data_IF_663078306416
#
_entry.id   IF_663078306416
#
_cell.length_a   1.000
_cell.length_b   1.000
_cell.length_c   1.000
_cell.angle_alpha   90.00
_cell.angle_beta   90.00
_cell.angle_gamma   90.00
#
_symmetry.space_group_name_H-M   'P 1'
#
loop_
_entity.id
_entity.type
_entity.pdbx_description
1 polymer ?
#
# COMPACT_ATOMS: atom_id res chain seq x y z
N UNK A 1 0.28 52.48 -20.67
CA UNK A 1 0.27 50.90 -19.94
C UNK A 1 1.01 49.68 -20.41
N UNK A 2 1.27 49.40 -21.71
CA UNK A 2 1.15 48.18 -22.46
C UNK A 2 2.78 47.93 -22.21
N UNK A 3 3.67 49.36 -22.34
CA UNK A 3 5.11 49.11 -22.79
C UNK A 3 5.96 48.54 -21.68
N UNK A 4 5.20 48.78 -20.34
CA UNK A 4 5.92 48.85 -18.62
C UNK A 4 6.01 47.84 -18.34
N UNK A 5 4.92 46.74 -18.64
CA UNK A 5 4.55 45.18 -18.50
C UNK A 5 5.26 44.48 -19.24
N UNK A 6 5.48 44.84 -20.64
CA UNK A 6 6.13 44.01 -21.84
C UNK A 6 7.89 43.93 -21.00
N UNK A 7 8.57 45.28 -20.73
CA UNK A 7 9.78 45.12 -20.30
C UNK A 7 10.31 44.44 -18.79
N UNK A 8 8.76 44.19 -18.35
CA UNK A 8 9.29 43.30 -16.84
C UNK A 8 8.92 42.04 -17.26
N UNK A 9 7.80 41.45 -18.00
CA UNK A 9 8.22 40.02 -18.32
C UNK A 9 9.59 39.80 -19.13
N UNK A 10 10.22 40.50 -19.73
CA UNK A 10 11.18 40.56 -20.44
C UNK A 10 12.55 40.12 -19.50
N UNK A 11 12.34 40.92 -18.08
CA UNK A 11 13.27 41.18 -17.13
C UNK A 11 13.06 39.26 -16.88
N UNK A 12 11.80 38.79 -16.28
CA UNK A 12 11.83 37.76 -15.62
C UNK A 12 11.94 36.92 -16.27
N UNK A 13 12.29 36.44 -18.02
CA UNK A 13 12.65 35.67 -18.76
C UNK A 13 14.23 35.16 -18.74
N UNK A 14 14.63 36.71 -18.45
CA UNK A 14 15.77 36.76 -18.74
C UNK A 14 16.60 35.92 -17.11
N UNK A 15 16.14 36.14 -16.04
CA UNK A 15 16.65 35.72 -14.69
C UNK A 15 16.19 34.38 -14.74
N UNK A 16 15.59 33.78 -15.26
CA UNK A 16 14.49 32.39 -15.32
C UNK A 16 15.83 31.82 -16.06
N UNK A 17 16.13 31.97 -17.52
CA UNK A 17 17.34 32.18 -18.06
C UNK A 17 18.64 32.09 -17.54
N UNK A 18 18.81 32.65 -16.84
CA UNK A 18 20.26 32.99 -15.97
C UNK A 18 20.46 32.00 -14.95
N UNK A 19 18.81 31.43 -14.30
CA UNK A 19 18.77 30.47 -13.34
C UNK A 19 19.12 29.09 -13.73
N UNK A 20 18.60 28.85 -14.86
CA UNK A 20 18.76 27.53 -15.49
C UNK A 20 20.32 27.33 -15.99
N UNK A 21 20.93 27.93 -16.63
CA UNK A 21 22.20 28.26 -16.46
C UNK A 21 23.13 28.12 -15.79
N UNK A 22 22.97 28.68 -14.24
CA UNK A 22 23.60 28.66 -12.78
C UNK A 22 23.01 26.84 -12.61
N UNK A 23 22.36 26.32 -12.95
CA UNK A 23 21.84 25.52 -12.09
C UNK A 23 22.74 23.71 -13.23
N UNK A 24 22.40 24.38 -14.13
CA UNK A 24 23.41 23.49 -15.42
C UNK A 24 25.01 23.74 -15.00
N UNK A 25 25.50 24.93 -15.12
CA UNK A 25 27.09 24.93 -14.76
C UNK A 25 27.22 24.00 -13.59
N UNK A 26 26.19 24.45 -12.33
CA UNK A 26 26.95 23.87 -10.64
C UNK A 26 26.41 22.31 -10.78
N UNK A 27 26.07 21.40 -11.68
CA UNK A 27 25.26 20.18 -12.26
C UNK A 27 26.54 19.59 -12.73
N UNK A 28 27.72 20.40 -14.04
CA UNK A 28 28.62 19.88 -14.57
C UNK A 28 29.76 19.80 -13.12
N UNK A 29 30.00 20.93 -12.43
CA UNK A 29 30.80 20.84 -11.71
C UNK A 29 30.56 19.56 -10.58
N UNK A 30 29.19 19.28 -10.26
CA UNK A 30 29.31 18.79 -9.73
C UNK A 30 29.38 17.45 -9.79
N UNK A 31 29.61 16.81 -11.01
CA UNK A 31 29.50 15.64 -11.76
C UNK A 31 30.88 15.77 -12.35
N UNK A 32 31.98 16.55 -12.78
CA UNK A 32 33.17 16.68 -13.15
C UNK A 32 33.78 15.23 -12.70
N UNK A 33 34.42 15.07 -11.45
CA UNK A 33 34.92 13.46 -11.06
C UNK A 33 34.40 12.16 -11.27
N UNK A 34 32.91 12.49 -11.99
CA UNK A 34 32.47 11.08 -12.53
C UNK A 34 32.84 11.06 -13.90
N UNK A 35 33.44 11.94 -14.76
CA UNK A 35 34.07 12.31 -16.01
C UNK A 35 35.31 11.64 -16.57
N UNK A 36 36.37 11.10 -15.35
CA UNK A 36 37.98 10.87 -15.34
C UNK A 36 37.80 9.27 -15.94
N UNK A 37 38.40 8.99 -17.53
CA UNK A 37 38.56 7.27 -17.56
C UNK A 37 39.35 6.94 -16.41
N UNK A 38 39.68 5.77 -16.42
CA UNK A 38 40.66 5.25 -15.56
C UNK A 38 41.77 5.48 -15.56
N UNK A 39 43.03 5.44 -14.81
CA UNK A 39 44.23 5.71 -15.18
C UNK A 39 45.07 4.03 -15.47
N UNK A 40 45.37 4.02 -16.84
CA UNK A 40 45.90 2.65 -16.51
C UNK A 40 47.88 2.95 -16.23
N UNK A 41 47.70 1.57 -15.11
CA UNK A 41 49.22 1.38 -14.94
C UNK A 41 49.12 0.09 -15.97
N UNK A 42 50.18 0.33 -16.74
CA UNK A 42 51.19 -0.15 -17.47
C UNK A 42 52.49 -0.66 -16.88
N UNK A 43 52.48 -1.91 -16.41
CA UNK A 43 54.28 -3.04 -15.96
C UNK A 43 54.37 -3.46 -17.78
N UNK A 44 55.25 -3.26 -18.15
CA UNK A 44 55.66 -3.65 -19.59
C UNK A 44 56.45 -5.20 -19.76
N UNK A 45 55.93 -5.90 -20.41
CA UNK A 45 56.58 -6.80 -21.29
C UNK A 45 55.77 -7.61 -22.15
N UNK A 46 56.59 -7.46 -23.88
CA UNK A 46 55.75 -9.44 -24.44
C UNK A 46 54.71 -8.78 -25.68
N UNK A 47 55.04 -7.49 -26.48
CA UNK A 47 55.49 -8.11 -28.38
C UNK A 47 54.56 -9.05 -28.82
N UNK A 48 53.56 -8.78 -29.72
CA UNK A 48 53.05 -9.56 -31.06
C UNK A 48 52.90 -11.05 -30.90
N UNK A 49 51.89 -11.15 -31.97
CA UNK A 49 51.24 -10.96 -32.81
C UNK A 49 50.13 -11.10 -33.28
N UNK A 50 49.48 -10.50 -34.01
CA UNK A 50 47.96 -11.04 -34.70
C UNK A 50 47.94 -12.09 -35.34
N UNK A 51 46.37 -12.68 -35.52
CA UNK A 51 46.59 -13.37 -36.91
C UNK A 51 44.61 -14.06 -36.81
N UNK A 52 43.49 -13.72 -37.37
CA UNK A 52 42.35 -14.65 -37.87
C UNK A 52 41.68 -15.78 -38.08
N UNK A 53 40.90 -16.11 -37.68
CA UNK A 53 39.81 -16.84 -38.45
C UNK A 53 39.90 -18.37 -37.84
N UNK A 54 37.89 -18.41 -37.16
CA UNK A 54 37.44 -19.96 -38.08
C UNK A 54 37.42 -21.64 -37.79
N UNK A 55 36.63 -21.37 -36.98
CA UNK A 55 35.96 -22.71 -36.85
C UNK A 55 35.12 -23.31 -35.73
N UNK A 56 34.40 -24.18 -35.91
CA UNK A 56 33.21 -24.75 -34.79
C UNK A 56 34.08 -25.61 -33.96
N UNK A 57 33.49 -25.56 -32.27
CA UNK A 57 33.64 -27.20 -31.54
C UNK A 57 32.83 -26.66 -30.79
N UNK A 58 31.89 -27.52 -30.50
CA UNK A 58 31.11 -27.96 -29.61
C UNK A 58 31.69 -28.15 -28.21
N UNK A 59 31.80 -27.41 -27.60
CA UNK A 59 32.59 -27.81 -26.16
C UNK A 59 30.88 -27.68 -24.81
N UNK A 60 30.65 -28.54 -24.30
CA UNK A 60 29.91 -28.63 -22.88
C UNK A 60 31.15 -27.72 -21.65
N UNK A 61 30.93 -26.21 -21.63
CA UNK A 61 31.59 -26.34 -20.42
C UNK A 61 30.66 -25.54 -19.52
N UNK A 62 30.51 -26.33 -18.57
CA UNK A 62 29.97 -25.94 -17.05
C UNK A 62 29.72 -24.74 -16.77
N UNK A 63 28.23 -24.23 -16.39
CA UNK A 63 28.09 -23.77 -15.08
C UNK A 63 28.26 -23.62 -14.23
N UNK A 64 29.57 -22.70 -14.16
CA UNK A 64 30.24 -22.26 -13.23
C UNK A 64 29.01 -21.90 -12.46
N UNK A 65 28.84 -21.82 -11.16
CA UNK A 65 28.25 -21.50 -9.69
C UNK A 65 28.89 -19.93 -9.76
N UNK A 66 27.92 -19.21 -10.86
CA UNK A 66 28.06 -17.91 -9.77
C UNK A 66 27.16 -17.97 -8.72
N UNK A 67 27.85 -17.92 -7.67
CA UNK A 67 27.34 -17.74 -6.11
C UNK A 67 26.20 -16.61 -6.17
N UNK A 68 24.64 -16.58 -6.18
CA UNK A 68 23.58 -15.89 -6.83
C UNK A 68 23.99 -15.15 -5.40
N UNK A 69 23.75 -13.86 -5.42
CA UNK A 69 24.21 -13.10 -4.28
C UNK A 69 22.62 -13.15 -3.51
N UNK A 70 22.68 -13.76 -2.15
CA UNK A 70 21.16 -13.94 -1.25
C UNK A 70 20.81 -12.93 -0.83
N UNK A 71 19.72 -12.95 -0.34
CA UNK A 71 19.24 -11.48 0.37
C UNK A 71 19.23 -11.88 1.84
N UNK A 72 19.94 -13.02 2.06
CA UNK A 72 20.42 -13.12 4.14
C UNK A 72 21.55 -12.40 4.15
N UNK A 73 22.34 -12.37 3.10
CA UNK A 73 23.37 -11.62 3.42
C UNK A 73 23.57 -10.00 2.91
N UNK A 74 22.30 -9.17 2.77
CA UNK A 74 22.13 -7.70 2.86
C UNK A 74 21.77 -7.29 4.28
N UNK A 75 21.82 -6.09 4.30
CA UNK A 75 22.01 -5.34 5.40
C UNK A 75 20.70 -4.95 5.76
N UNK A 76 20.89 -5.02 6.99
CA UNK A 76 19.20 -4.81 7.49
C UNK A 76 19.04 -3.16 7.78
N UNK A 77 18.10 -2.89 7.21
CA UNK A 77 17.49 -1.61 7.17
C UNK A 77 17.21 -1.42 5.39
N UNK A 78 17.75 -2.22 4.36
CA UNK A 78 18.21 -2.41 2.75
C UNK A 78 16.25 -2.83 2.49
N UNK A 79 16.04 -2.04 1.13
CA UNK A 79 14.63 -2.43 1.20
C UNK A 79 14.39 -3.48 -0.34
N UNK A 80 13.96 -3.64 -0.29
CA UNK A 80 13.36 -4.60 -1.25
C UNK A 80 11.54 -4.83 -1.79
N UNK A 81 11.74 -4.80 -3.03
CA UNK A 81 10.22 -4.91 -3.93
C UNK A 81 9.78 -6.25 -3.91
N UNK A 82 8.64 -6.29 -3.72
CA UNK A 82 8.33 -7.43 -2.97
C UNK A 82 6.58 -7.51 -3.32
N UNK A 83 5.78 -8.48 -3.62
CA UNK A 83 4.34 -7.96 -3.84
C UNK A 83 3.78 -7.12 -4.08
N UNK A 84 4.34 -6.02 -5.11
CA UNK A 84 3.27 -4.60 -5.49
C UNK A 84 3.71 -3.55 -4.06
N UNK A 85 5.09 -3.82 -3.25
CA UNK A 85 5.22 -2.89 -2.17
C UNK A 85 6.63 -2.73 -1.94
N UNK A 86 7.03 -1.77 -1.60
CA UNK A 86 8.42 -1.80 -0.52
C UNK A 86 8.68 -2.41 0.93
N UNK A 87 9.64 -3.03 0.96
CA UNK A 87 9.47 -3.87 1.78
C UNK A 87 10.87 -3.51 2.97
N UNK A 88 11.22 -3.46 3.64
CA UNK A 88 12.53 -3.14 4.92
C UNK A 88 12.61 -4.21 5.68
N UNK A 89 14.09 -4.28 5.41
CA UNK A 89 14.77 -5.90 6.40
C UNK A 89 14.93 -5.37 7.84
N UNK A 90 14.20 -5.75 8.69
CA UNK A 90 14.18 -5.53 10.41
C UNK A 90 15.21 -6.65 10.97
N UNK A 91 14.54 -7.90 10.84
CA UNK A 91 16.16 -8.88 11.15
C UNK A 91 15.86 -10.00 10.26
N UNK A 92 17.80 -10.91 10.30
CA UNK A 92 17.70 -11.75 9.82
C UNK A 92 18.30 -13.03 10.56
N UNK A 93 17.90 -13.94 10.70
CA UNK A 93 18.39 -15.26 10.78
C UNK A 93 17.73 -16.76 10.31
N UNK A 94 19.36 -18.13 11.15
CA UNK A 94 19.20 -19.20 10.11
C UNK A 94 17.60 -19.40 9.88
N UNK A 95 16.90 -19.13 10.56
CA UNK A 95 15.09 -19.69 10.43
C UNK A 95 14.26 -18.39 9.39
N UNK A 96 15.03 -17.38 8.83
CA UNK A 96 14.71 -16.29 7.85
C UNK A 96 14.25 -15.12 8.27
N UNK A 97 14.03 -14.50 6.86
CA UNK A 97 13.98 -13.07 6.82
C UNK A 97 12.83 -12.40 7.27
N UNK A 98 12.68 -11.30 8.21
CA UNK A 98 11.41 -10.61 8.44
C UNK A 98 11.90 -9.07 7.88
N UNK A 99 10.76 -8.94 6.94
CA UNK A 99 10.51 -7.76 6.61
C UNK A 99 9.35 -6.91 6.90
N UNK A 100 9.34 -5.70 6.96
CA UNK A 100 8.05 -5.11 7.13
C UNK A 100 8.23 -4.17 6.20
N UNK A 101 6.26 -3.83 5.87
CA UNK A 101 5.96 -2.73 4.32
C UNK A 101 6.48 -1.25 5.02
N UNK A 102 7.26 -0.70 3.89
CA UNK A 102 7.74 0.49 3.88
C UNK A 102 7.34 1.63 4.32
N UNK A 103 5.71 1.39 3.72
CA UNK A 103 4.72 2.29 4.23
C UNK A 103 3.46 1.60 4.58
N UNK A 104 2.30 2.35 5.39
CA UNK A 104 1.12 1.40 5.77
C UNK A 104 0.60 0.88 4.00
N UNK A 105 -0.29 0.16 4.59
CA UNK A 105 -1.02 -0.46 3.50
C UNK A 105 -1.95 -0.19 3.31
N UNK A 106 -3.14 0.25 4.79
CA UNK A 106 -4.05 0.14 5.18
C UNK A 106 -4.20 1.15 6.48
N UNK A 107 -4.85 2.11 6.67
CA UNK A 107 -5.54 2.51 7.69
C UNK A 107 -6.83 1.72 8.32
N UNK A 108 -6.47 1.60 9.97
CA UNK A 108 -7.54 0.47 10.57
C UNK A 108 -7.66 1.23 11.85
N UNK A 109 -9.01 0.57 12.55
CA UNK A 109 -9.09 0.83 14.00
C UNK A 109 -8.09 -0.63 14.68
N UNK A 110 -7.82 -1.07 15.48
CA UNK A 110 -7.08 -1.88 15.95
C UNK A 110 -8.17 -3.41 16.46
N UNK A 111 -8.95 -3.08 17.34
CA UNK A 111 -10.21 -3.80 17.62
C UNK A 111 -11.85 -3.14 17.71
N UNK A 112 -11.98 -4.11 18.51
CA UNK A 112 -14.14 -3.71 18.71
C UNK A 112 -13.20 -3.03 19.74
N UNK A 113 -14.67 -2.09 20.14
CA UNK A 113 -14.39 -1.19 21.57
C UNK A 113 -14.11 -1.97 23.07
N UNK A 114 -13.33 -1.52 23.59
CA UNK A 114 -13.21 -2.41 24.96
C UNK A 114 -12.36 -3.57 24.87
N UNK A 115 -11.69 -3.84 23.40
CA UNK A 115 -10.98 -4.90 23.11
C UNK A 115 -9.60 -4.71 22.38
N UNK A 116 -8.62 -4.86 23.30
CA UNK A 116 -7.35 -4.13 23.20
C UNK A 116 -6.54 -6.06 22.87
N UNK A 117 -7.19 -7.16 23.01
CA UNK A 117 -6.51 -8.40 22.26
C UNK A 117 -6.22 -8.64 21.03
N UNK A 118 -5.01 -8.53 20.88
CA UNK A 118 -4.53 -9.09 19.52
C UNK A 118 -5.14 -10.16 18.29
N UNK A 119 -4.82 -11.22 19.52
CA UNK A 119 -5.31 -12.45 18.68
C UNK A 119 -7.04 -12.44 18.58
N UNK A 120 -7.79 -11.36 18.66
CA UNK A 120 -9.53 -11.44 18.71
C UNK A 120 -9.59 -10.41 17.62
N UNK A 121 -8.38 -9.16 17.78
CA UNK A 121 -8.30 -7.99 16.82
C UNK A 121 -9.07 -7.87 15.12
N UNK A 122 -9.21 -6.64 15.03
CA UNK A 122 -9.74 -6.70 13.55
C UNK A 122 -8.30 -5.97 12.37
N UNK A 123 -7.34 -6.26 13.39
CA UNK A 123 -5.82 -6.05 12.30
C UNK A 123 -5.35 -7.37 12.36
N UNK A 124 -5.67 -8.25 13.19
CA UNK A 124 -5.18 -9.45 12.94
C UNK A 124 -5.67 -10.09 11.59
N UNK A 125 -7.03 -10.11 11.84
CA UNK A 125 -8.06 -10.97 10.90
C UNK A 125 -8.40 -10.18 9.57
N UNK A 126 -7.70 -8.46 9.44
CA UNK A 126 -7.68 -8.02 8.16
C UNK A 126 -6.27 -8.86 7.68
N UNK A 127 -5.29 -8.52 8.26
CA UNK A 127 -3.89 -8.63 7.74
C UNK A 127 -3.76 -10.20 7.68
N UNK A 128 -4.49 -11.12 8.01
CA UNK A 128 -4.11 -13.14 7.73
C UNK A 128 -5.27 -13.37 6.80
N UNK A 129 -6.84 -12.67 6.77
CA UNK A 129 -7.43 -13.22 6.25
C UNK A 129 -8.10 -12.13 4.39
N UNK A 130 -7.98 -11.23 4.78
CA UNK A 130 -7.79 -10.24 3.78
C UNK A 130 -6.51 -9.68 2.90
N UNK A 131 -5.67 -9.51 3.89
CA UNK A 131 -4.36 -8.92 2.87
C UNK A 131 -3.49 -10.10 2.85
N UNK A 132 -3.52 -11.05 3.33
CA UNK A 132 -2.71 -12.60 3.26
C UNK A 132 -2.94 -12.63 1.46
N UNK A 133 -4.22 -12.84 1.24
CA UNK A 133 -4.96 -13.42 -0.05
C UNK A 133 -4.71 -12.34 -1.24
N UNK A 134 -3.67 -11.05 -0.69
CA UNK A 134 -3.54 -10.26 -1.98
C UNK A 134 -1.73 -10.54 -2.12
N UNK A 135 -1.28 -11.40 -1.33
CA UNK A 135 0.30 -11.60 -1.47
C UNK A 135 0.24 -12.37 -2.51
N UNK A 136 1.51 -12.00 -3.41
CA UNK A 136 1.95 -12.73 -4.61
C UNK A 136 3.12 -13.86 -3.78
N UNK A 137 3.50 -14.94 -4.37
CA UNK A 137 4.80 -15.61 -4.02
C UNK A 137 4.54 -16.42 -2.60
N UNK A 138 3.17 -16.79 -2.89
CA UNK A 138 2.96 -17.10 -1.10
C UNK A 138 3.76 -18.16 -0.41
N UNK A 139 4.58 -18.81 -1.16
CA UNK A 139 5.66 -20.03 -0.95
C UNK A 139 6.60 -19.80 -0.36
N UNK A 140 7.13 -18.77 -0.21
CA UNK A 140 8.13 -17.82 -0.17
C UNK A 140 7.83 -17.19 1.51
N UNK A 141 6.46 -17.69 1.69
CA UNK A 141 6.49 -16.93 3.48
C UNK A 141 6.34 -18.31 4.41
N UNK A 142 7.16 -17.59 5.29
CA UNK A 142 7.21 -18.48 6.86
C UNK A 142 6.23 -18.09 7.78
N UNK A 143 5.49 -18.60 8.49
CA UNK A 143 4.53 -18.57 9.77
C UNK A 143 5.88 -18.21 11.09
N UNK A 144 5.44 -17.32 11.52
CA UNK A 144 6.24 -17.06 12.96
C UNK A 144 5.77 -16.63 14.17
N UNK A 145 6.07 -17.05 14.96
CA UNK A 145 5.15 -16.49 16.47
C UNK A 145 6.01 -15.29 17.32
N UNK A 146 4.84 -14.46 17.63
CA UNK A 146 4.91 -13.02 17.62
C UNK A 146 4.19 -13.03 19.25
N UNK A 147 4.90 -12.34 20.20
CA UNK A 147 4.38 -12.25 21.51
C UNK A 147 3.80 -11.00 21.41
N UNK A 148 2.47 -10.84 21.59
CA UNK A 148 1.78 -9.28 21.59
C UNK A 148 1.99 -8.62 22.78
N UNK A 149 1.51 -9.63 24.03
CA UNK A 149 1.43 -9.28 25.57
C UNK A 149 2.28 -10.17 26.26
N UNK A 150 2.78 -9.14 27.00
CA UNK A 150 3.79 -9.79 28.29
C UNK A 150 2.50 -9.08 29.64
N UNK A 151 2.42 -10.45 30.49
CA UNK A 151 1.48 -10.30 31.48
C UNK A 151 2.13 -10.03 33.15
N UNK A 152 0.95 -9.29 33.73
CA UNK A 152 2.01 -9.02 35.04
C UNK A 152 2.32 -10.25 35.77
N UNK A 153 1.89 -11.22 35.60
CA UNK A 153 2.11 -12.56 36.25
C UNK A 153 3.54 -13.05 35.72
N UNK A 154 4.11 -12.99 34.68
CA UNK A 154 5.07 -12.92 33.68
C UNK A 154 5.01 -13.59 32.90
N UNK A 155 3.34 -14.35 32.30
CA UNK A 155 2.99 -15.26 31.19
C UNK A 155 3.07 -13.88 29.98
N UNK A 156 2.92 -14.60 28.82
CA UNK A 156 2.83 -14.35 27.45
C UNK A 156 1.72 -14.50 26.67
N UNK A 157 0.72 -13.31 25.86
CA UNK A 157 0.17 -13.89 25.03
C UNK A 157 0.88 -13.84 23.58
N UNK A 158 0.23 -14.55 22.74
CA UNK A 158 1.39 -14.52 21.62
C UNK A 158 -0.08 -15.38 21.03
N UNK A 159 0.61 -15.58 19.26
CA UNK A 159 -0.13 -16.00 17.87
C UNK A 159 0.84 -16.06 16.97
N UNK A 160 0.90 -17.14 15.86
CA UNK A 160 1.81 -17.64 15.65
C UNK A 160 0.93 -17.81 13.76
N UNK A 161 0.91 -16.69 13.09
CA UNK A 161 0.57 -16.03 11.99
C UNK A 161 1.28 -15.90 10.49
N UNK A 162 1.03 -16.10 9.35
CA UNK A 162 2.04 -15.37 8.54
C UNK A 162 2.24 -14.44 8.47
N UNK A 163 1.77 -13.02 9.14
CA UNK A 163 1.62 -11.61 8.55
C UNK A 163 1.18 -11.31 10.39
N UNK A 164 1.81 -10.45 10.73
CA UNK A 164 1.42 -9.59 11.85
C UNK A 164 2.35 -7.89 11.94
N UNK A 165 2.51 -7.17 12.97
CA UNK A 165 2.66 -5.79 13.15
C UNK A 165 4.10 -6.00 13.93
N UNK A 166 5.06 -4.69 14.28
CA UNK A 166 5.71 -4.57 15.27
C UNK A 166 5.17 -5.17 16.64
N UNK A 167 5.58 -5.26 17.03
CA UNK A 167 5.53 -5.57 18.54
C UNK A 167 5.80 -4.11 19.37
N UNK A 168 5.97 -3.64 20.61
CA UNK A 168 6.70 -2.50 21.01
C UNK A 168 8.25 -2.26 21.60
N UNK A 169 8.73 -3.71 21.67
CA UNK A 169 10.09 -3.59 22.18
C UNK A 169 10.40 -3.83 20.33
N UNK A 170 9.99 -4.60 19.75
CA UNK A 170 10.78 -4.40 18.09
C UNK A 170 10.75 -3.48 17.53
N UNK A 171 9.79 -2.42 17.61
CA UNK A 171 9.35 -0.69 17.47
C UNK A 171 11.01 -0.40 17.85
N UNK A 172 11.20 -0.52 19.46
CA UNK A 172 12.11 0.69 19.78
C UNK A 172 13.73 0.41 19.64
N UNK A 173 14.28 -1.44 19.39
CA UNK A 173 14.98 -1.91 18.50
C UNK A 173 15.12 -1.39 17.39
N UNK A 174 13.81 -1.31 16.59
CA UNK A 174 14.60 -0.76 15.16
C UNK A 174 13.88 0.77 14.57
N UNK A 175 14.04 1.49 15.66
CA UNK A 175 13.76 2.81 15.61
C UNK A 175 13.96 3.34 14.49
N UNK A 176 15.76 3.69 14.49
CA UNK A 176 16.72 4.30 14.14
C UNK A 176 16.76 4.21 12.35
N UNK A 177 16.39 2.88 12.14
CA UNK A 177 16.18 2.40 10.71
C UNK A 177 15.10 2.72 10.38
N UNK A 178 14.00 2.10 11.44
CA UNK A 178 12.32 2.32 10.47
C UNK A 178 11.87 4.05 10.53
N UNK A 179 12.36 4.99 10.83
CA UNK A 179 12.21 6.37 11.21
C UNK A 179 10.89 6.37 10.39
N UNK A 180 9.84 5.96 10.93
CA UNK A 180 7.92 6.12 11.03
C UNK A 180 7.96 7.47 11.16
N UNK A 181 7.41 8.28 10.43
CA UNK A 181 6.28 9.38 10.52
C UNK A 181 5.19 9.62 10.54
N UNK A 182 4.24 8.30 10.31
CA UNK A 182 3.19 8.68 10.56
C UNK A 182 2.81 7.53 11.60
N UNK A 183 1.56 8.24 12.07
CA UNK A 183 0.53 7.17 12.89
C UNK A 183 0.07 5.71 12.63
N UNK A 184 1.03 4.53 13.36
CA UNK A 184 0.69 3.51 13.11
C UNK A 184 0.35 2.34 14.38
N UNK A 185 0.02 1.16 14.12
CA UNK A 185 -0.61 0.67 14.84
C UNK A 185 0.93 -0.64 15.70
N UNK A 186 0.52 -0.55 16.93
CA UNK A 186 1.84 -2.00 17.02
C UNK A 186 0.75 -3.22 17.39
N UNK A 187 1.67 -4.04 17.31
CA UNK A 187 0.27 -5.31 17.88
C UNK A 187 0.13 -5.24 19.09
N UNK A 188 1.16 -4.72 20.06
CA UNK A 188 1.18 -4.62 21.45
C UNK A 188 -0.26 -3.95 22.08
N UNK A 189 -0.40 -4.13 23.34
CA UNK A 189 -1.40 -3.73 24.27
C UNK A 189 -1.09 -3.87 25.66
N UNK A 190 -1.20 -3.12 26.56
CA UNK A 190 -1.12 -3.03 28.21
C UNK A 190 -1.97 -3.51 28.48
N UNK A 191 -1.58 -4.67 29.54
CA UNK A 191 -2.24 -5.43 30.29
C UNK A 191 -3.20 -4.70 31.19
N UNK A 192 -3.20 -3.31 31.69
CA UNK A 192 -3.86 -2.75 32.93
C UNK A 192 -5.32 -1.96 31.95
N UNK A 193 -5.04 -2.03 30.90
CA UNK A 193 -6.48 -1.47 30.12
C UNK A 193 -6.88 -1.98 28.79
N UNK A 194 -8.17 -2.30 28.84
CA UNK A 194 -8.70 -3.36 28.12
C UNK A 194 -9.02 -2.38 26.62
N UNK A 195 -9.25 -0.81 26.61
CA UNK A 195 -9.58 -0.47 25.55
C UNK A 195 -8.50 0.55 24.32
N UNK A 196 -7.29 0.05 25.37
CA UNK A 196 -6.40 0.98 24.55
C UNK A 196 -4.98 -0.08 23.74
N UNK A 197 -4.52 0.30 22.94
CA UNK A 197 -3.57 -0.19 22.30
C UNK A 197 -2.17 0.36 22.37
N UNK A 198 -1.24 -0.03 22.11
CA UNK A 198 0.12 0.39 21.58
C UNK A 198 0.64 0.74 20.01
N UNK A 199 0.73 2.11 19.67
CA UNK A 199 1.02 2.44 18.32
C UNK A 199 2.03 3.89 18.22
N UNK A 200 2.56 3.91 17.09
CA UNK A 200 3.83 4.78 16.90
C UNK A 200 3.52 6.28 16.38
N UNK A 201 3.54 7.17 17.16
CA UNK A 201 2.71 8.27 16.47
C UNK A 201 4.20 9.29 15.56
N UNK A 202 3.21 9.89 14.53
CA UNK A 202 4.14 10.71 13.85
C UNK A 202 5.23 11.11 13.81
N UNK A 203 5.78 11.60 15.04
CA UNK A 203 6.93 12.19 15.19
C UNK A 203 8.11 10.81 15.60
N UNK A 204 6.92 9.67 15.82
CA UNK A 204 7.75 8.34 16.15
C UNK A 204 8.41 8.05 17.73
N UNK A 205 7.01 8.76 18.37
CA UNK A 205 7.29 8.59 19.67
C UNK A 205 6.20 7.12 19.61
N UNK A 206 6.89 6.29 21.01
CA UNK A 206 5.35 4.89 21.56
C UNK A 206 4.66 5.90 22.40
N UNK A 207 3.05 5.27 22.38
CA UNK A 207 2.53 5.53 23.47
C UNK A 207 1.34 5.12 23.10
N UNK A 208 0.09 5.13 23.93
CA UNK A 208 -1.47 4.08 23.89
C UNK A 208 -2.39 4.94 23.64
N UNK A 209 -3.10 4.70 22.79
CA UNK A 209 -4.48 5.01 22.26
C UNK A 209 -5.69 3.85 22.24
N UNK A 210 -6.76 4.79 21.93
CA UNK A 210 -7.99 3.99 22.32
C UNK A 210 -7.74 2.86 21.01
N UNK A 211 -8.39 2.23 20.99
CA UNK A 211 -8.79 0.35 19.85
C UNK A 211 -9.86 1.01 18.84
N UNK A 212 -10.28 1.55 18.92
CA UNK A 212 -10.96 2.39 17.77
C UNK A 212 -10.60 3.67 17.07
N UNK A 213 -9.28 4.15 17.29
CA UNK A 213 -8.39 5.53 16.51
C UNK A 213 -7.93 4.53 15.48
N UNK A 214 -8.06 5.39 14.42
CA UNK A 214 -7.44 4.85 12.98
C UNK A 214 -6.39 5.34 12.73
N UNK A 215 -5.75 4.22 12.87
CA UNK A 215 -4.24 4.54 12.43
C UNK A 215 -3.40 3.46 11.85
N UNK A 216 -2.53 3.66 10.57
CA UNK A 216 -1.58 3.16 9.65
C UNK A 216 -0.97 1.17 10.32
N UNK A 217 -1.10 0.16 8.96
CA UNK A 217 -0.79 -0.54 9.70
C UNK A 217 -0.10 -1.21 8.63
N UNK A 218 1.21 -1.11 9.17
CA UNK A 218 2.78 -1.65 8.40
C UNK A 218 2.89 -3.26 8.61
N UNK A 219 2.49 -4.48 8.02
CA UNK A 219 2.24 -5.28 7.82
C UNK A 219 3.94 -5.89 8.13
N UNK A 220 4.14 -7.00 8.89
CA UNK A 220 5.45 -7.46 9.24
C UNK A 220 5.12 -8.95 8.67
N UNK A 221 6.03 -9.48 7.45
CA UNK A 221 6.55 -11.12 7.34
C UNK A 221 7.46 -11.45 7.46
N UNK A 222 7.45 -12.95 7.44
CA UNK A 222 8.69 -13.66 7.11
C UNK A 222 9.21 -14.53 6.24
N UNK A 223 10.33 -14.82 5.54
CA UNK A 223 10.61 -14.92 3.80
C UNK A 223 11.50 -16.20 4.43
N UNK A 224 11.58 -17.39 3.67
CA UNK A 224 13.08 -18.22 3.55
C UNK A 224 13.86 -17.83 3.39
N UNK A 225 15.27 -17.91 3.87
CA UNK A 225 16.65 -17.62 3.78
C UNK A 225 17.67 -17.68 2.10
N UNK A 226 16.53 -18.47 1.80
CA UNK A 226 17.60 -18.98 0.25
C UNK A 226 16.29 -18.34 -0.99
N UNK A 227 16.81 -17.00 -1.32
CA UNK A 227 15.91 -15.83 -2.57
C UNK A 227 17.43 -15.63 -2.54
N UNK A 228 17.39 -15.55 -4.51
CA UNK A 228 18.24 -15.15 -5.14
C UNK A 228 18.29 -13.72 -5.15
N UNK A 229 18.77 -12.92 -5.41
CA UNK A 229 18.76 -11.42 -6.01
C UNK A 229 18.93 -11.28 -7.25
N UNK A 230 17.81 -10.83 -8.04
CA UNK A 230 18.31 -10.46 -9.32
C UNK A 230 18.52 -9.02 -9.39
N UNK A 231 18.27 -8.18 -9.49
CA UNK A 231 18.60 -6.71 -9.50
C UNK A 231 18.25 -6.04 -8.20
N UNK A 232 18.71 -4.66 -8.21
CA UNK A 232 19.21 -3.20 -6.82
C UNK A 232 19.40 -3.33 -6.08
N UNK A 233 19.81 -2.14 -5.40
CA UNK A 233 21.34 -1.86 -4.71
C UNK A 233 20.69 -1.67 -3.07
N UNK A 234 19.14 -1.73 -2.67
CA UNK A 234 18.68 -2.25 -1.38
C UNK A 234 18.65 -0.35 -1.25
N UNK A 235 18.71 0.39 -1.98
CA UNK A 235 18.04 1.74 -1.68
C UNK A 235 16.13 1.85 -1.79
N UNK A 236 16.13 2.60 -0.99
CA UNK A 236 14.13 3.05 -1.09
C UNK A 236 14.12 3.10 -3.10
N UNK A 237 14.84 3.82 -3.60
CA UNK A 237 14.41 4.17 -5.44
C UNK A 237 15.02 2.93 -5.98
N UNK A 238 15.91 2.01 -5.27
CA UNK A 238 16.39 0.66 -6.55
C UNK A 238 16.15 -0.56 -5.23
N UNK A 239 15.25 -0.83 -4.72
CA UNK A 239 15.38 -1.80 -3.88
C UNK A 239 15.61 -3.10 -4.68
N UNK A 240 16.00 -3.89 -3.53
CA UNK A 240 16.25 -5.19 -4.28
C UNK A 240 15.54 -6.07 -4.90
N UNK A 241 15.88 -6.77 -6.27
CA UNK A 241 14.50 -7.26 -7.12
C UNK A 241 15.00 -9.18 -6.57
N UNK A 242 14.19 -9.88 -6.23
CA UNK A 242 14.09 -11.27 -6.20
C UNK A 242 13.86 -12.04 -7.29
N UNK A 243 14.63 -13.36 -8.18
CA UNK A 243 14.15 -13.89 -9.49
C UNK A 243 13.36 -14.25 -8.79
N UNK A 244 12.64 -14.79 -7.68
CA UNK A 244 10.91 -15.04 -7.65
C UNK A 244 9.77 -14.66 -8.04
N UNK A 245 9.97 -13.51 -8.35
CA UNK A 245 9.31 -12.31 -8.52
C UNK A 245 8.76 -12.51 -9.27
N UNK A 246 7.16 -12.55 -9.67
CA UNK A 246 6.14 -12.95 -10.84
C UNK A 246 5.77 -11.99 -11.48
N UNK A 247 6.64 -11.58 -12.38
CA UNK A 247 6.12 -10.56 -13.70
C UNK A 247 5.56 -11.06 -14.55
N UNK A 248 4.34 -10.47 -14.98
CA UNK A 248 3.23 -10.91 -15.76
C UNK A 248 3.79 -10.74 -17.53
N UNK A 249 3.76 -11.88 -18.01
CA UNK A 249 3.62 -11.99 -19.68
C UNK A 249 2.82 -11.62 -20.12
N UNK A 250 2.63 -10.45 -21.98
CA UNK A 250 1.91 -10.16 -22.50
C UNK A 250 0.59 -11.45 -22.69
N UNK A 251 -0.10 -11.19 -22.93
CA UNK A 251 -1.80 -12.20 -22.73
C UNK A 251 -2.14 -12.26 -21.76
N UNK A 252 -1.68 -12.70 -20.27
CA UNK A 252 -1.89 -12.62 -19.09
C UNK A 252 -2.92 -11.86 -18.70
N UNK A 253 -4.28 -12.31 -17.94
CA UNK A 253 -5.66 -11.55 -17.39
C UNK A 253 -4.94 -10.86 -16.55
N UNK A 254 -5.70 -9.43 -16.65
CA UNK A 254 -5.24 -8.34 -15.51
C UNK A 254 -5.55 -8.68 -13.95
N UNK A 255 -6.60 -9.67 -14.16
CA UNK A 255 -7.37 -9.91 -12.28
C UNK A 255 -6.38 -10.83 -11.80
N UNK A 256 -5.19 -11.42 -12.54
CA UNK A 256 -4.32 -12.63 -12.17
C UNK A 256 -2.85 -11.41 -11.23
N UNK A 257 -3.47 -10.53 -11.03
CA UNK A 257 -1.90 -9.15 -10.42
C UNK A 257 -2.78 -8.96 -9.02
N UNK A 258 -1.59 -8.36 -8.58
CA UNK A 258 -1.43 -8.40 -7.05
C UNK A 258 -1.81 -6.85 -6.05
N UNK A 259 -2.09 -6.21 -5.22
CA UNK A 259 -2.37 -5.28 -4.67
C UNK A 259 -1.30 -4.39 -4.32
N UNK A 260 -1.18 -3.21 -4.92
CA UNK A 260 -0.10 -2.12 -4.69
C UNK A 260 0.65 -1.90 -6.19
N UNK A 261 0.80 -3.33 -7.01
CA UNK A 261 1.03 -3.07 -8.60
C UNK A 261 0.24 -1.97 -9.54
N UNK A 262 0.95 -1.33 -10.30
CA UNK A 262 0.64 -0.06 -11.52
C UNK A 262 0.34 -0.80 -13.01
N UNK A 263 -0.61 0.12 -13.02
CA UNK A 263 -1.30 0.20 -14.64
C UNK A 263 -1.15 1.21 -15.43
N UNK A 264 -1.25 1.02 -16.27
CA UNK A 264 -1.45 2.40 -17.18
C UNK A 264 -2.91 2.12 -18.03
N UNK A 265 -3.42 3.15 -18.04
CA UNK A 265 -5.29 2.94 -18.47
C UNK A 265 -5.69 4.34 -18.48
N UNK A 266 -6.27 4.19 -19.63
CA UNK A 266 -6.16 5.91 -20.45
C UNK A 266 -5.70 7.06 -20.13
N UNK A 267 -4.32 6.38 -20.58
CA UNK A 267 -3.42 7.65 -20.18
C UNK A 267 -3.04 7.91 -18.89
N UNK A 268 -3.93 7.43 -18.19
CA UNK A 268 -3.32 7.66 -16.45
C UNK A 268 -2.84 6.59 -15.50
N UNK A 269 -2.35 6.63 -14.49
CA UNK A 269 -1.57 5.77 -13.66
C UNK A 269 -2.15 5.21 -13.07
N UNK A 270 -2.71 4.02 -12.02
CA UNK A 270 -3.52 3.42 -11.39
C UNK A 270 -2.69 2.67 -10.51
N UNK A 271 -3.15 2.26 -9.57
CA UNK A 271 -2.51 1.23 -8.88
C UNK A 271 -3.64 -0.28 -8.48
N UNK A 272 -3.15 -1.67 -8.67
CA UNK A 272 -4.27 -2.46 -8.45
C UNK A 272 -4.45 -2.34 -7.49
N UNK A 273 -6.06 -2.63 -6.56
CA UNK A 273 -6.67 -2.22 -5.03
C UNK A 273 -6.57 -3.99 -4.68
N UNK A 274 -7.41 -4.78 -5.41
CA UNK A 274 -7.48 -6.02 -4.74
C UNK A 274 -8.47 -6.66 -6.09
N UNK A 275 -8.89 -7.88 -6.68
CA UNK A 275 -9.38 -8.35 -7.48
C UNK A 275 -11.08 -9.21 -6.80
N UNK A 276 -11.71 -8.42 -7.48
CA UNK A 276 -13.07 -8.54 -6.83
C UNK A 276 -13.77 -10.01 -6.83
N UNK A 277 -14.84 -10.62 -5.78
CA UNK A 277 -15.67 -12.24 -6.31
C UNK A 277 -16.21 -12.50 -7.56
N UNK A 278 -16.45 -11.35 -8.46
CA UNK A 278 -16.95 -11.33 -9.85
C UNK A 278 -15.48 -11.13 -11.21
N UNK A 279 -14.41 -11.12 -10.62
CA UNK A 279 -13.11 -11.65 -11.17
C UNK A 279 -12.73 -9.88 -11.99
N UNK A 280 -13.53 -8.93 -11.50
CA UNK A 280 -13.01 -7.00 -12.02
C UNK A 280 -11.50 -7.11 -11.11
N UNK A 281 -10.89 -6.45 -11.90
CA UNK A 281 -9.75 -5.69 -11.08
C UNK A 281 -10.35 -4.35 -10.62
N UNK A 282 -9.91 -4.27 -9.04
CA UNK A 282 -10.45 -2.80 -8.62
C UNK A 282 -9.09 -2.28 -8.85
N UNK A 283 -8.92 -1.12 -9.24
CA UNK A 283 -8.03 0.21 -9.30
C UNK A 283 -8.10 1.60 -8.76
N UNK A 284 -7.29 1.81 -8.01
CA UNK A 284 -7.15 3.07 -7.78
C UNK A 284 -6.49 3.93 -8.56
N UNK A 285 -6.52 5.41 -8.67
CA UNK A 285 -5.83 6.77 -9.20
C UNK A 285 -4.73 7.01 -8.86
N UNK A 286 -3.64 7.14 -9.16
CA UNK A 286 -2.43 7.17 -8.57
C UNK A 286 -2.27 8.55 -8.33
N UNK A 287 -3.37 9.47 -8.18
CA UNK A 287 -3.33 11.13 -7.91
C UNK A 287 -4.24 11.20 -7.62
N UNK A 288 -5.16 12.48 -7.37
CA UNK A 288 -6.00 13.21 -6.92
C UNK A 288 -6.28 13.99 -7.58
N UNK A 289 -8.09 13.96 -7.69
CA UNK A 289 -8.31 15.21 -8.73
C UNK A 289 -9.82 16.36 -7.58
N UNK A 290 -9.26 17.57 -7.66
CA UNK A 290 -9.55 18.54 -7.05
C UNK A 290 -11.34 18.71 -7.39
N UNK A 291 -11.81 19.13 -6.08
CA UNK A 291 -13.44 19.41 -6.82
C UNK A 291 -13.88 20.48 -5.35
N UNK A 292 -15.05 21.15 -5.46
CA UNK A 292 -15.70 22.09 -4.12
C UNK A 292 -16.21 21.96 -3.18
N UNK A 293 -16.07 20.19 -2.78
CA UNK A 293 -16.50 19.43 -2.04
C UNK A 293 -16.71 18.07 -1.87
N UNK A 294 -16.94 17.09 -0.72
CA UNK A 294 -18.01 16.10 -1.34
C UNK A 294 -19.09 16.14 -1.88
N UNK A 295 -19.75 17.47 -0.90
CA UNK A 295 -20.94 18.31 -1.61
C UNK A 295 -21.57 19.39 -0.64
N UNK A 296 -21.94 20.40 -2.17
CA UNK A 296 -21.62 21.93 -1.80
C UNK A 296 -22.60 22.58 -0.81
N UNK A 297 -23.64 21.50 -0.69
CA UNK A 297 -24.55 21.32 0.18
C UNK A 297 -25.06 21.32 1.47
N UNK A 298 -23.17 20.77 1.69
CA UNK A 298 -23.12 19.52 3.62
C UNK A 298 -23.95 18.26 3.86
N UNK A 299 -24.30 17.58 2.60
CA UNK A 299 -25.10 16.01 2.78
C UNK A 299 -23.93 15.29 2.39
N UNK A 300 -23.50 14.17 2.96
CA UNK A 300 -22.68 13.17 3.47
C UNK A 300 -22.90 12.24 2.47
N UNK A 301 -23.76 12.53 1.45
CA UNK A 301 -24.19 11.20 0.14
C UNK A 301 -23.10 10.49 -1.06
N UNK A 302 -22.80 9.52 -1.51
CA UNK A 302 -22.65 9.60 -2.30
C UNK A 302 -23.82 9.49 -3.65
N UNK A 303 -23.67 10.45 -4.24
CA UNK A 303 -25.08 10.58 -5.19
C UNK A 303 -24.72 11.03 -6.51
N UNK A 304 -24.95 10.15 -7.61
CA UNK A 304 -24.48 10.28 -9.17
C UNK A 304 -25.18 11.12 -9.65
N UNK A 305 -26.73 11.07 -9.14
CA UNK A 305 -27.70 12.52 -9.81
C UNK A 305 -27.69 13.51 -9.70
N UNK A 306 -26.93 13.82 -8.27
CA UNK A 306 -26.80 15.19 -7.92
C UNK A 306 -25.67 15.66 -8.18
N UNK A 307 -25.90 16.90 -9.45
CA UNK A 307 -24.72 17.93 -9.81
C UNK A 307 -24.11 18.50 -8.69
N UNK A 308 -24.83 19.07 -7.03
CA UNK A 308 -23.93 19.20 -6.18
C UNK A 308 -22.81 18.29 -5.64
N UNK A 309 -22.46 17.05 -6.40
CA UNK A 309 -21.70 15.89 -5.22
C UNK A 309 -20.87 15.88 -5.98
N UNK A 310 -19.83 15.58 -5.40
CA UNK A 310 -18.43 14.80 -6.28
C UNK A 310 -18.85 13.56 -7.06
N UNK A 311 -19.72 12.43 -6.84
CA UNK A 311 -20.18 11.63 -7.34
C UNK A 311 -20.64 11.88 -8.84
N UNK A 312 -21.27 12.85 -9.07
CA UNK A 312 -21.92 13.27 -10.38
C UNK A 312 -20.72 13.33 -11.56
N UNK A 313 -19.72 14.59 -10.88
CA UNK A 313 -19.05 14.50 -11.47
C UNK A 313 -18.29 13.73 -11.93
N UNK A 314 -17.52 12.51 -10.71
CA UNK A 314 -16.59 11.77 -11.12
C UNK A 314 -17.48 10.35 -12.00
N UNK A 315 -18.75 10.45 -12.13
CA UNK A 315 -19.38 9.70 -13.39
C UNK A 315 -20.19 9.91 -14.24
N UNK A 316 -19.89 11.75 -14.58
CA UNK A 316 -20.12 12.42 -15.45
C UNK A 316 -19.16 12.50 -16.59
N UNK A 317 -18.60 13.55 -16.19
CA UNK A 317 -17.12 14.47 -16.41
C UNK A 317 -16.23 13.79 -16.43
N UNK A 318 -15.63 12.96 -15.24
CA UNK A 318 -14.88 12.06 -15.16
C UNK A 318 -14.57 11.02 -15.88
N UNK A 319 -15.52 9.92 -15.73
CA UNK A 319 -16.13 8.95 -16.17
C UNK A 319 -15.88 9.17 -17.85
N UNK A 320 -16.67 9.78 -18.80
CA UNK A 320 -16.93 10.80 -19.82
C UNK A 320 -15.78 10.83 -20.40
N UNK A 321 -14.42 11.43 -19.78
CA UNK A 321 -13.46 11.99 -20.68
C UNK A 321 -12.36 10.25 -20.28
N UNK A 322 -12.48 9.36 -19.60
CA UNK A 322 -11.61 7.98 -19.94
C UNK A 322 -11.77 7.38 -21.38
N UNK A 323 -10.81 7.28 -21.56
CA UNK A 323 -10.55 6.27 -23.13
C UNK A 323 -10.75 4.79 -22.92
N UNK A 324 -11.62 4.22 -23.76
CA UNK A 324 -11.87 2.74 -23.87
C UNK A 324 -12.75 2.67 -21.88
N UNK A 325 -13.57 3.69 -21.76
CA UNK A 325 -14.43 3.78 -21.15
C UNK A 325 -15.20 2.50 -20.90
N UNK A 326 -15.43 1.78 -22.02
CA UNK A 326 -16.55 0.84 -21.84
C UNK A 326 -15.85 -0.62 -21.29
N UNK A 327 -15.09 -0.89 -21.22
CA UNK A 327 -14.02 -1.62 -19.92
C UNK A 327 -14.17 -1.76 -18.79
N UNK A 328 -14.84 -0.46 -17.93
CA UNK A 328 -15.32 -0.52 -16.56
C UNK A 328 -16.86 -0.87 -16.63
N UNK A 329 -16.87 -1.71 -15.56
CA UNK A 329 -18.00 -2.02 -15.18
C UNK A 329 -18.61 -1.76 -13.62
N UNK A 330 -20.38 -1.40 -13.75
CA UNK A 330 -20.69 -0.68 -13.05
C UNK A 330 -20.78 -1.47 -11.88
N UNK A 331 -20.56 -1.07 -10.83
CA UNK A 331 -19.87 -1.85 -9.41
C UNK A 331 -20.68 -1.35 -8.29
N UNK A 332 -21.14 -1.82 -7.19
CA UNK A 332 -21.78 -1.28 -5.59
C UNK A 332 -20.68 -0.71 -5.00
N UNK A 333 -20.91 0.48 -4.81
CA UNK A 333 -20.11 1.50 -4.08
C UNK A 333 -20.34 1.51 -2.39
N UNK A 334 -20.06 0.91 -1.47
CA UNK A 334 -20.37 0.90 -0.02
C UNK A 334 -19.86 2.02 1.20
N UNK A 335 -21.05 2.37 1.35
CA UNK A 335 -20.50 4.42 2.00
C UNK A 335 -21.12 4.17 3.51
N UNK A 336 -21.14 3.44 4.41
CA UNK A 336 -21.34 2.99 6.08
C UNK A 336 -20.15 2.57 6.84
N UNK A 337 -19.63 3.16 7.55
CA UNK A 337 -18.64 2.68 8.39
C UNK A 337 -18.80 1.55 9.66
N UNK A 338 -18.36 0.84 9.36
CA UNK A 338 -18.33 -0.68 10.39
C UNK A 338 -17.36 -1.00 11.10
N UNK A 339 -16.12 -0.48 10.86
CA UNK A 339 -14.69 -1.00 10.91
C UNK A 339 -14.29 -2.16 9.98
N UNK A 340 -13.36 -2.97 9.97
CA UNK A 340 -13.56 -4.03 8.90
C UNK A 340 -14.04 -5.61 9.91
N UNK A 341 -15.10 -5.99 9.67
CA UNK A 341 -16.00 -6.71 9.54
C UNK A 341 -15.47 -7.54 8.62
N UNK A 342 -14.77 -8.85 9.25
CA UNK A 342 -14.50 -10.36 8.60
C UNK A 342 -15.69 -10.68 7.43
N UNK A 343 -15.80 -11.03 6.35
CA UNK A 343 -16.93 -11.64 5.61
C UNK A 343 -17.25 -13.04 6.95
N UNK A 344 -18.61 -12.52 7.32
CA UNK A 344 -19.60 -14.15 7.98
C UNK A 344 -19.11 -15.57 6.79
N UNK A 345 -18.83 -16.60 7.32
CA UNK A 345 -18.75 -17.54 6.83
C UNK A 345 -20.20 -17.77 7.20
N UNK A 346 -21.12 -18.45 6.22
CA UNK A 346 -22.63 -18.62 6.84
C UNK A 346 -22.95 -19.41 8.05
N UNK A 347 -24.40 -18.97 8.92
CA UNK A 347 -24.70 -18.45 10.03
C UNK A 347 -24.95 -19.99 10.51
N UNK A 348 -25.05 -20.59 9.66
CA UNK A 348 -25.64 -22.56 9.88
C UNK A 348 -23.89 -23.05 10.15
N UNK A 349 -22.81 -22.24 10.02
CA UNK A 349 -21.73 -23.08 10.06
C UNK A 349 -20.65 -22.18 10.67
N UNK A 350 -20.63 -21.42 11.50
CA UNK A 350 -19.65 -20.33 12.10
C UNK A 350 -18.23 -21.00 12.41
N UNK A 351 -17.28 -19.90 11.53
CA UNK A 351 -16.12 -20.20 12.24
C UNK A 351 -15.67 -20.43 13.93
N UNK A 352 -15.27 -21.11 14.26
CA UNK A 352 -14.84 -21.55 15.67
C UNK A 352 -14.32 -20.11 16.68
N UNK A 353 -15.43 -18.98 17.28
CA UNK A 353 -14.73 -17.95 17.95
C UNK A 353 -15.62 -17.99 18.97
N UNK A 354 -16.25 -18.79 20.16
CA UNK A 354 -16.78 -18.71 21.54
C UNK A 354 -15.71 -18.15 22.04
N UNK A 355 -15.41 -17.10 22.57
CA UNK A 355 -15.70 -16.53 23.94
C UNK A 355 -15.45 -15.40 24.49
N UNK A 356 -16.39 -14.46 24.19
CA UNK A 356 -16.57 -13.34 25.34
C UNK A 356 -17.31 -13.71 26.22
N UNK A 357 -17.76 -13.44 27.34
CA UNK A 357 -18.70 -13.52 28.19
C UNK A 357 -19.85 -13.76 28.12
N UNK A 358 -20.74 -15.16 27.63
CA UNK A 358 -22.19 -15.23 27.09
C UNK A 358 -22.69 -15.03 28.67
N UNK A 359 -23.47 -14.21 29.31
CA UNK A 359 -24.40 -14.37 29.39
C UNK A 359 -25.68 -14.95 29.31
N UNK A 360 -25.76 -16.66 30.24
CA UNK A 360 -26.51 -17.22 29.91
C UNK A 360 -28.32 -17.03 30.52
N UNK A 361 -28.38 -15.82 31.34
CA UNK A 361 -29.81 -15.40 31.29
C UNK A 361 -30.09 -14.04 30.59
N UNK A 362 -29.71 -13.64 29.68
CA UNK A 362 -30.19 -12.91 28.36
C UNK A 362 -30.04 -13.21 27.45
N UNK A 363 -31.02 -14.28 26.69
CA UNK A 363 -30.73 -14.48 25.60
C UNK A 363 -31.39 -13.86 23.73
N UNK A 364 -31.58 -12.18 24.46
CA UNK A 364 -32.03 -11.30 23.10
C UNK A 364 -30.39 -10.66 22.69
N UNK A 365 -29.28 -10.89 23.09
CA UNK A 365 -28.19 -10.65 22.38
C UNK A 365 -27.60 -11.21 21.40
N UNK A 366 -27.85 -10.28 20.12
CA UNK A 366 -27.19 -10.91 18.92
C UNK A 366 -25.76 -11.63 18.76
N UNK A 367 -25.43 -11.99 18.39
CA UNK A 367 -24.33 -12.64 17.86
C UNK A 367 -23.81 -11.65 16.99
N UNK A 368 -21.92 -11.40 17.21
CA UNK A 368 -21.38 -10.69 16.48
C UNK A 368 -21.74 -10.91 15.04
N UNK A 369 -21.80 -11.97 14.84
CA UNK A 369 -21.64 -12.57 13.33
C UNK A 369 -22.99 -12.05 13.07
N UNK A 370 -24.43 -11.73 13.56
CA UNK A 370 -25.68 -11.64 13.12
C UNK A 370 -25.49 -9.96 13.04
N UNK A 371 -25.39 -8.96 14.01
CA UNK A 371 -24.94 -7.70 13.99
C UNK A 371 -24.09 -7.69 12.77
N UNK A 372 -22.82 -8.30 12.45
CA UNK A 372 -22.08 -8.10 11.02
C UNK A 372 -23.12 -8.71 10.16
N UNK A 373 -23.91 -9.49 9.58
CA UNK A 373 -24.70 -9.49 8.95
C UNK A 373 -26.27 -8.40 9.28
N UNK A 374 -26.59 -7.70 9.42
CA UNK A 374 -27.39 -6.74 9.58
C UNK A 374 -26.68 -5.49 9.04
N UNK A 375 -25.33 -5.17 9.60
CA UNK A 375 -24.78 -3.69 9.58
C UNK A 375 -24.43 -4.76 7.88
N UNK A 376 -24.69 -5.32 7.06
CA UNK A 376 -24.47 -5.23 6.02
C UNK A 376 -25.10 -5.34 4.98
N UNK A 377 -26.41 -4.83 5.38
CA UNK A 377 -27.62 -4.41 4.83
C UNK A 377 -27.29 -2.71 4.32
N UNK A 378 -26.13 -2.42 3.70
CA UNK A 378 -25.89 -1.20 3.43
C UNK A 378 -26.37 -0.80 2.31
N UNK A 379 -26.35 0.60 2.74
CA UNK A 379 -26.86 1.81 1.76
C UNK A 379 -25.60 1.68 0.83
N UNK A 380 -25.45 1.24 -0.22
CA UNK A 380 -24.62 1.42 -1.77
C UNK A 380 -25.35 1.82 -2.91
N UNK A 381 -24.50 2.48 -3.67
CA UNK A 381 -24.65 2.79 -4.54
C UNK A 381 -23.90 2.64 -5.90
N UNK A 382 -24.83 1.97 -7.23
CA UNK A 382 -24.02 1.39 -8.59
C UNK A 382 -23.59 2.52 -8.94
N UNK A 383 -22.59 2.43 -9.43
CA UNK A 383 -21.20 3.35 -10.07
C UNK A 383 -20.60 3.16 -11.32
N UNK A 384 -20.27 3.87 -12.12
CA UNK A 384 -18.97 3.36 -12.92
C UNK A 384 -17.31 3.68 -11.97
N UNK A 385 -17.50 4.78 -10.98
CA UNK A 385 -16.55 5.58 -10.56
C UNK A 385 -17.31 5.41 -9.13
N UNK A 386 -16.27 5.09 -8.31
CA UNK A 386 -16.46 5.29 -6.87
C UNK A 386 -15.18 6.29 -5.94
N UNK A 387 -15.02 5.52 -4.85
CA UNK A 387 -14.09 6.24 -3.85
C UNK A 387 -13.84 5.10 -2.76
N UNK A 388 -12.51 4.91 -2.59
CA UNK A 388 -12.01 3.80 -1.40
C UNK A 388 -13.07 4.24 -0.54
N UNK A 389 -13.56 3.03 0.58
CA UNK A 389 -13.92 3.00 1.66
C UNK A 389 -12.79 2.53 2.98
N UNK A 390 -12.98 2.86 4.12
CA UNK A 390 -12.39 2.98 5.00
C UNK A 390 -12.17 1.11 5.49
N UNK A 391 -10.65 0.89 5.27
CA UNK A 391 -10.19 -0.54 5.36
C UNK A 391 -9.91 -1.47 4.17
N UNK A 392 -10.17 -1.06 3.10
CA UNK A 392 -9.63 -0.92 1.63
C UNK A 392 -7.62 -0.77 1.81
N UNK A 393 -7.48 -1.72 0.99
CA UNK A 393 -5.89 -1.59 0.54
C UNK A 393 -5.78 -0.46 -0.16
N UNK A 394 -4.64 0.48 -0.33
CA UNK A 394 -4.17 1.49 -0.07
C UNK A 394 -4.92 3.06 0.38
N UNK A 395 -5.93 2.57 1.53
CA UNK A 395 -6.20 3.71 1.85
C UNK A 395 -4.92 4.42 3.11
N UNK A 396 -4.36 4.89 2.36
CA UNK A 396 -3.10 5.01 2.97
C UNK A 396 -2.44 6.22 2.43
N UNK A 397 -1.24 6.76 2.64
CA UNK A 397 -1.19 7.80 2.20
C UNK A 397 0.63 8.00 1.53
N UNK A 398 0.29 6.97 1.08
CA UNK A 398 1.05 6.66 -0.83
C UNK A 398 1.37 8.17 -1.24
N UNK A 399 0.50 9.31 -1.26
CA UNK A 399 0.19 10.05 -1.92
C UNK A 399 0.05 11.49 -1.35
N UNK A 400 0.85 13.15 -1.80
CA UNK A 400 0.81 14.20 -0.41
C UNK A 400 -0.35 15.27 -1.09
N UNK A 401 -1.38 13.82 -0.51
CA UNK A 401 -2.36 15.05 -0.32
C UNK A 401 -3.77 14.78 0.45
N UNK A 402 -4.30 15.29 1.12
CA UNK A 402 -6.12 14.79 1.72
C UNK A 402 -7.03 13.97 0.65
N UNK A 403 -7.55 13.25 1.10
CA UNK A 403 -8.58 12.72 0.18
C UNK A 403 -9.61 12.31 0.68
N UNK A 404 -10.74 12.46 0.00
CA UNK A 404 -12.07 11.51 0.64
C UNK A 404 -12.54 10.60 0.40
N UNK A 405 -12.51 9.52 1.49
CA UNK A 405 -13.29 8.18 1.35
C UNK A 405 -14.60 8.26 0.82
N UNK A 406 -14.90 7.48 0.51
CA UNK A 406 -16.44 6.93 0.21
C UNK A 406 -17.19 6.83 1.60
N UNK A 407 -16.64 6.20 2.82
CA UNK A 407 -17.08 6.17 4.02
C UNK A 407 -17.70 7.84 4.51
N UNK A 408 -19.39 7.36 5.17
CA UNK A 408 -19.77 8.36 6.30
C UNK A 408 -19.46 8.35 7.43
N UNK A 409 -19.59 8.71 8.34
CA UNK A 409 -19.37 8.85 10.24
C UNK A 409 -20.47 8.16 10.59
N UNK A 410 -20.76 7.33 11.04
CA UNK A 410 -21.83 7.04 11.89
C UNK A 410 -22.92 8.15 12.74
N UNK A 411 -24.02 8.00 12.39
CA UNK A 411 -24.53 9.54 13.43
C UNK A 411 -24.24 10.95 13.10
N UNK A 412 -23.44 10.88 12.10
CA UNK A 412 -23.15 12.57 11.28
C UNK A 412 -24.32 12.66 10.24
N UNK A 413 -24.94 13.38 9.96
CA UNK A 413 -25.85 14.23 8.88
C UNK A 413 -24.98 15.10 7.70
N UNK A 414 -23.72 15.30 8.56
CA UNK A 414 -22.93 15.91 7.56
C UNK A 414 -21.47 15.94 7.57
N UNK A 415 -20.84 14.71 8.01
CA UNK A 415 -19.35 14.59 7.77
C UNK A 415 -19.42 13.10 7.39
N UNK A 416 -17.98 13.13 6.34
CA UNK A 416 -17.34 12.43 5.90
C UNK A 416 -16.10 11.85 6.24
N UNK A 417 -15.41 10.30 6.16
CA UNK A 417 -14.16 10.35 6.50
C UNK A 417 -13.30 10.50 5.67
N UNK A 418 -11.69 11.30 5.68
CA UNK A 418 -10.84 11.51 5.02
C UNK A 418 -9.39 10.77 5.40
N UNK A 419 -9.03 10.69 4.45
CA UNK A 419 -6.94 10.42 5.26
C UNK A 419 -6.39 11.49 5.14
N UNK A 420 -6.07 11.65 6.26
CA UNK A 420 -4.99 13.38 6.78
C UNK A 420 -3.63 12.77 6.07
N UNK A 421 -3.35 13.27 5.32
CA UNK A 421 -1.93 12.79 4.66
C UNK A 421 -0.42 12.96 5.20
N UNK A 422 -0.67 13.98 5.86
CA UNK A 422 0.80 14.57 6.87
C UNK A 422 0.44 13.70 8.17
N UNK A 423 -0.33 13.22 8.81
CA UNK A 423 -0.42 12.29 9.89
C UNK A 423 -0.15 10.56 9.66
N UNK A 424 -1.27 10.43 8.24
CA UNK A 424 -1.23 9.21 8.35
C UNK A 424 -2.30 8.50 8.80
N UNK A 425 -3.41 9.72 9.19
CA UNK A 425 -4.90 8.88 9.89
C UNK A 425 -6.14 9.32 9.26
N UNK A 426 -7.00 8.37 9.51
CA UNK A 426 -8.62 8.82 8.60
C UNK A 426 -9.22 10.04 10.60
N UNK A 427 -8.73 11.06 9.60
CA UNK A 427 -10.32 12.04 10.07
C UNK A 427 -11.70 12.46 9.83
N UNK A 428 -12.51 13.23 9.96
CA UNK A 428 -13.66 13.77 9.42
C UNK A 428 -13.75 14.92 9.72
N UNK A 429 -14.73 15.54 8.94
CA UNK A 429 -14.84 16.92 8.47
C UNK A 429 -16.25 17.08 7.54
N UNK A 430 -16.44 18.20 7.44
CA UNK A 430 -17.73 18.79 6.87
C UNK A 430 -17.97 18.28 5.67
N UNK A 431 -18.96 17.93 4.99
CA UNK A 431 -19.11 17.61 3.31
C UNK A 431 -18.68 18.42 2.50
N UNK A 432 -19.19 19.97 2.87
CA UNK A 432 -18.35 21.01 2.34
C UNK A 432 -17.15 21.25 1.83
N UNK A 433 -16.45 20.67 2.71
CA UNK A 433 -14.71 21.53 2.76
C UNK A 433 -14.32 20.67 1.66
N UNK A 434 -13.27 21.88 1.33
CA UNK A 434 -12.73 21.41 -0.23
C UNK A 434 -11.37 20.49 0.45
N UNK A 435 -11.56 18.97 -0.19
CA UNK A 435 -10.66 18.32 -0.36
C UNK A 435 -11.03 17.10 -1.86
N UNK A 436 -9.60 17.00 -2.27
CA UNK A 436 -9.84 15.99 -3.65
C UNK A 436 -10.38 14.52 -3.26
N UNK A 437 -11.08 13.94 -4.80
CA UNK A 437 -11.05 12.85 -4.52
C UNK A 437 -9.83 11.81 -5.41
N UNK A 438 -10.15 11.06 -4.32
CA UNK A 438 -9.17 9.95 -5.17
C UNK A 438 -9.60 8.71 -6.13
N UNK A 439 -10.26 9.04 -7.11
CA UNK A 439 -11.36 8.05 -7.61
C UNK A 439 -11.03 6.22 -8.05
N UNK A 440 -12.16 5.67 -7.72
CA UNK A 440 -11.51 4.09 -7.38
C UNK A 440 -12.70 3.09 -8.64
N UNK A 441 -12.39 2.52 -9.61
CA UNK A 441 -12.84 2.20 -10.71
C UNK A 441 -12.51 0.23 -10.69
N UNK A 442 -13.35 -0.26 -11.27
CA UNK A 442 -13.37 -1.87 -11.76
C UNK A 442 -13.02 -2.22 -13.10
N UNK A 443 -12.32 -2.72 -13.65
CA UNK A 443 -12.15 -2.93 -14.99
C UNK A 443 -12.51 -4.28 -15.23
N UNK A 444 -13.23 -4.66 -15.91
CA UNK A 444 -13.88 -6.15 -16.71
C UNK A 444 -12.62 -7.27 -16.58
N UNK A 445 -12.96 -8.17 -16.33
CA UNK A 445 -12.46 -9.95 -16.09
C UNK A 445 -11.48 -10.21 -17.70
N UNK A 446 -12.43 -9.47 -18.80
CA UNK A 446 -11.66 -9.48 -19.90
C UNK A 446 -10.44 -8.73 -20.27
N UNK A 447 -9.90 -7.96 -19.50
CA UNK A 447 -8.84 -6.59 -19.68
C UNK A 447 -7.33 -8.15 -19.52
N UNK A 448 -6.44 -7.61 -19.93
CA UNK A 448 -5.24 -8.65 -20.45
C UNK A 448 -3.83 -7.56 -20.44
N UNK A 449 -3.12 -8.20 -19.95
CA UNK A 449 -1.21 -7.43 -20.22
C UNK A 449 -1.29 -7.24 -21.57
N UNK A 450 -0.50 -6.21 -21.88
CA UNK A 450 0.25 -6.19 -22.93
C UNK A 450 2.15 -5.61 -22.61
N UNK A 451 2.59 -5.68 -21.44
CA UNK A 451 3.56 -5.41 -21.04
C UNK A 451 3.77 -4.08 -19.91
N UNK A 452 5.11 -3.88 -19.52
CA UNK A 452 5.65 -3.39 -18.19
C UNK A 452 5.83 -4.61 -17.32
N UNK A 453 6.13 -3.87 -15.87
CA UNK A 453 6.84 -4.99 -15.21
C UNK A 453 5.60 -4.72 -14.12
N UNK A 454 4.63 -3.60 -13.72
CA UNK A 454 3.80 -3.21 -12.66
C UNK A 454 4.85 -2.21 -11.59
N UNK A 455 6.14 -1.63 -11.80
CA UNK A 455 5.92 -0.55 -11.48
C UNK A 455 5.79 0.43 -11.58
N UNK A 456 6.16 1.18 -10.46
CA UNK A 456 5.70 2.77 -11.45
C UNK A 456 6.18 3.94 -12.21
N UNK A 457 7.50 3.10 -12.74
CA UNK A 457 8.46 3.72 -13.81
C UNK A 457 8.11 2.73 -14.88
N UNK A 458 7.53 1.06 -14.99
CA UNK A 458 7.29 0.54 -15.84
C UNK A 458 5.93 0.29 -15.70
N UNK A 459 4.49 0.56 -15.29
CA UNK A 459 3.32 -0.01 -15.24
C UNK A 459 2.84 -0.69 -16.23
N UNK A 460 1.92 -1.90 -15.92
CA UNK A 460 1.49 -2.81 -16.70
C UNK A 460 0.44 -1.96 -17.67
N UNK A 461 0.89 -2.35 -18.83
CA UNK A 461 -0.22 -1.65 -19.78
C UNK A 461 -1.12 -2.84 -20.60
N UNK A 462 -2.00 -2.12 -20.76
CA UNK A 462 -3.78 -3.22 -21.30
C UNK A 462 -3.97 -3.10 -22.60
N UNK A 463 -4.57 -3.93 -22.69
CA UNK A 463 -5.91 -4.15 -23.76
C UNK A 463 -7.04 -5.30 -23.19
N UNK A 464 -8.06 -5.00 -24.17
CA UNK A 464 -9.22 -5.83 -24.11
C UNK A 464 -9.79 -6.51 -24.98
#
# INVERSE_FOLDING_TARGET
MKSIFKNKFMIVLILIITLISIIGVSYIILNKDKLKPPKSETDPNNINQQTDSSQDQTTSENQGNKEGVELKDKKVGSYIWFSGNNWRIINKSDDGIELISAKPVAILNFGLENNNYYDQSYLRKWLNQKYYTTLNNKELLKTQTYIWRKNNDGTTNSVTDYIGLLTKEEYVKNKDILNMSKYNWTMSAPSYIENQAYYVSNNGKLDIAQVDSKYGVSPIIKLINNISIKDGNGTKELPYRIVEERIAKPGEKLNTRHSGEYVSYSGLIWRVVDINQNLTTKLLYNNVIWFEGFDTRNIPVYDKEDKNNIANYLNTVFYGNLSNNNWLVMSDWYMKDYGYIPPVEDPNNPPQFVNYNYDPNNPDEKTVEQISYERRKIESISAYVGLLRFGELLTTTDISADWWLITQVNDSSSKLYYIYYLSGIISQTEAFTKLPARPAINLDSAVYITGGDGTLDNPYKLAR
#
